data_IF_420558426911
#
_entry.id   IF_420558426911
#
_cell.length_a   1.000
_cell.length_b   1.000
_cell.length_c   1.000
_cell.angle_alpha   90.00
_cell.angle_beta   90.00
_cell.angle_gamma   90.00
#
_symmetry.space_group_name_H-M   'P 1'
#
loop_
_entity.id
_entity.type
_entity.pdbx_description
1 polymer ?
#
# COMPACT_ATOMS: atom_id res chain seq x y z
N UNK A 1 18.96 16.64 -0.51
CA UNK A 1 18.73 17.88 -0.95
C UNK A 1 17.56 18.02 -1.44
N UNK A 2 16.73 19.07 -0.90
CA UNK A 2 15.45 19.15 -0.69
C UNK A 2 14.81 19.77 -1.74
N UNK A 3 14.01 18.83 -3.09
CA UNK A 3 13.73 19.41 -4.25
C UNK A 3 11.91 19.78 -3.91
N UNK A 4 12.55 21.62 -3.79
CA UNK A 4 11.26 22.48 -3.79
C UNK A 4 9.98 21.70 -4.84
N UNK A 5 9.05 21.90 -4.29
CA UNK A 5 7.90 21.66 -5.55
C UNK A 5 7.54 22.31 -6.32
N UNK A 6 7.67 22.34 -7.94
CA UNK A 6 7.60 23.71 -8.58
C UNK A 6 6.09 23.05 -9.02
N UNK A 7 5.06 24.42 -8.45
CA UNK A 7 3.98 24.05 -9.01
C UNK A 7 2.68 24.85 -7.69
N UNK A 8 1.87 25.15 -7.45
CA UNK A 8 0.91 25.24 -6.16
C UNK A 8 0.39 23.94 -6.33
N UNK A 9 0.76 22.87 -4.93
CA UNK A 9 0.35 21.93 -4.85
C UNK A 9 -0.91 22.07 -3.93
N UNK A 10 -1.63 22.08 -4.15
CA UNK A 10 -3.22 22.41 -3.82
C UNK A 10 -4.14 20.99 -3.03
N UNK A 11 -4.31 21.08 -2.10
CA UNK A 11 -4.51 20.14 -1.19
C UNK A 11 -6.18 19.73 -2.30
N UNK A 12 -6.93 19.02 -1.87
CA UNK A 12 -8.18 18.14 -2.31
C UNK A 12 -9.47 19.34 -1.96
N UNK A 13 -9.01 20.12 -0.59
CA UNK A 13 -9.99 21.11 -0.38
C UNK A 13 -9.68 22.77 -0.64
N UNK A 14 -8.23 22.66 -1.56
CA UNK A 14 -8.04 24.45 -2.17
C UNK A 14 -6.46 24.63 -1.40
N UNK A 15 -6.54 23.86 -0.44
CA UNK A 15 -5.39 24.56 0.91
C UNK A 15 -3.75 24.32 0.21
N UNK A 16 -3.13 25.51 -0.01
CA UNK A 16 -1.85 25.70 -0.55
C UNK A 16 -0.68 25.06 0.40
N UNK A 17 -0.91 24.68 1.22
CA UNK A 17 0.12 23.54 2.09
C UNK A 17 0.03 22.26 2.38
N UNK A 18 -0.09 21.38 1.62
CA UNK A 18 -0.41 19.66 2.17
C UNK A 18 0.71 19.63 3.19
N UNK A 19 0.41 18.99 3.56
CA UNK A 19 1.88 17.77 4.69
C UNK A 19 2.02 16.67 4.57
N UNK A 20 0.53 15.59 3.95
CA UNK A 20 0.31 14.33 3.60
C UNK A 20 -0.20 14.32 2.28
N UNK A 21 -0.09 12.89 1.74
CA UNK A 21 -0.28 11.92 0.89
C UNK A 21 -0.79 11.49 0.75
N UNK A 22 -2.06 10.92 0.03
CA UNK A 22 -2.40 9.75 -0.29
C UNK A 22 -1.90 8.96 -1.53
N UNK A 23 -1.18 7.97 -0.82
CA UNK A 23 -0.34 7.08 -1.91
C UNK A 23 -0.84 6.25 -3.02
N UNK A 24 -1.90 5.57 -2.99
CA UNK A 24 -2.37 4.76 -4.00
C UNK A 24 -3.77 6.00 -4.15
N UNK A 25 -4.08 7.08 -4.21
CA UNK A 25 -4.76 7.97 -5.04
C UNK A 25 -4.26 9.02 -5.37
N UNK A 26 -2.57 9.25 -5.34
CA UNK A 26 -1.72 10.15 -6.09
C UNK A 26 -2.02 11.39 -5.74
N UNK A 27 -2.56 11.89 -4.57
CA UNK A 27 -3.15 13.06 -4.02
C UNK A 27 -2.03 13.67 -2.90
N UNK A 28 -2.46 15.11 -2.71
CA UNK A 28 -1.65 15.99 -1.65
C UNK A 28 -2.66 15.85 -1.05
N UNK A 29 -2.68 16.16 0.63
CA UNK A 29 -3.56 16.65 1.45
C UNK A 29 -2.79 17.14 2.42
N UNK A 30 -4.48 18.01 3.25
CA UNK A 30 -4.00 18.82 4.49
C UNK A 30 -4.38 18.09 5.42
N UNK A 31 -3.91 18.42 6.51
CA UNK A 31 -4.22 18.00 7.98
C UNK A 31 -5.54 17.70 8.06
N UNK A 32 -6.73 18.61 7.94
CA UNK A 32 -7.40 18.54 7.65
C UNK A 32 -8.71 17.30 7.43
N UNK A 33 -8.28 17.33 5.84
CA UNK A 33 -8.55 16.43 4.76
C UNK A 33 -8.20 14.88 5.57
N UNK A 34 -6.40 14.71 5.78
CA UNK A 34 -6.34 13.93 6.46
C UNK A 34 -6.75 13.34 7.59
N UNK A 35 -7.18 13.67 8.55
CA UNK A 35 -7.69 13.84 9.68
C UNK A 35 -9.10 12.28 9.25
N UNK A 36 -9.77 12.81 7.88
CA UNK A 36 -11.14 11.86 7.40
C UNK A 36 -10.41 10.63 6.44
N UNK A 37 -9.15 10.82 5.67
CA UNK A 37 -8.75 10.05 5.01
C UNK A 37 -7.96 8.79 6.23
N UNK A 38 -7.53 9.09 7.55
CA UNK A 38 -7.15 7.92 8.09
C UNK A 38 -8.47 7.26 8.99
N UNK A 39 -9.96 7.90 8.94
CA UNK A 39 -11.02 6.75 9.04
C UNK A 39 -11.55 5.95 8.15
N UNK A 40 -10.98 6.53 7.05
CA UNK A 40 -11.55 5.53 4.92
C UNK A 40 -10.91 4.46 5.56
N UNK A 41 -9.52 4.42 6.14
CA UNK A 41 -8.81 3.00 6.24
C UNK A 41 -7.76 2.73 4.95
N UNK A 42 -6.79 1.83 4.81
CA UNK A 42 -5.83 2.31 3.95
C UNK A 42 -6.40 1.33 2.33
N UNK A 43 -7.29 0.77 2.59
CA UNK A 43 -7.93 -0.06 1.35
C UNK A 43 -8.58 1.09 0.18
N UNK A 44 -9.00 2.04 1.13
CA UNK A 44 -9.30 3.26 0.20
C UNK A 44 -8.24 4.68 0.27
N UNK A 45 -7.55 5.02 1.24
CA UNK A 45 -6.34 5.90 1.38
C UNK A 45 -5.94 5.29 2.24
N UNK A 46 -3.98 4.92 1.68
CA UNK A 46 -2.76 5.06 2.35
C UNK A 46 -2.28 6.27 2.43
N UNK A 47 -2.51 6.68 3.94
CA UNK A 47 -1.70 7.84 4.21
C UNK A 47 -0.34 8.18 4.42
N UNK A 48 0.84 8.96 4.06
CA UNK A 48 1.85 9.04 4.94
C UNK A 48 2.16 10.55 4.51
N UNK A 49 3.06 11.25 6.02
CA UNK A 49 3.12 12.44 5.79
C UNK A 49 4.46 12.81 5.17
N UNK A 50 4.55 13.75 4.50
CA UNK A 50 5.58 14.23 3.48
C UNK A 50 6.76 14.40 4.06
N UNK A 51 7.45 14.88 5.34
CA UNK A 51 8.59 15.23 5.68
C UNK A 51 8.69 14.58 7.02
N UNK A 52 8.07 13.80 7.65
CA UNK A 52 8.15 13.02 9.55
C UNK A 52 9.18 12.07 8.73
N UNK A 53 8.85 10.71 7.91
CA UNK A 53 9.30 10.04 7.59
C UNK A 53 10.12 9.98 6.18
N UNK A 54 11.51 9.30 6.21
CA UNK A 54 11.89 9.37 5.09
C UNK A 54 11.32 8.54 4.05
N UNK A 55 11.01 9.08 2.87
CA UNK A 55 10.49 8.20 1.64
C UNK A 55 11.66 7.43 0.56
N UNK A 56 10.85 6.35 0.46
CA UNK A 56 11.30 5.72 -0.97
C UNK A 56 11.46 6.78 -1.75
N UNK A 57 13.06 7.42 -3.11
CA UNK A 57 12.87 8.62 -3.34
C UNK A 57 11.76 8.53 -5.24
N UNK A 58 11.87 6.73 -5.46
CA UNK A 58 11.27 6.58 -6.56
C UNK A 58 9.79 6.45 -6.21
N UNK A 59 8.97 6.31 -4.67
CA UNK A 59 7.50 6.50 -4.17
C UNK A 59 6.97 7.99 -4.08
N UNK A 60 8.17 8.56 -3.98
CA UNK A 60 8.01 9.76 -3.38
C UNK A 60 7.89 10.36 -5.17
N UNK A 61 9.19 10.14 -6.07
CA UNK A 61 8.46 10.83 -7.33
C UNK A 61 7.46 10.27 -8.12
N UNK A 62 6.70 9.03 -7.73
CA UNK A 62 6.07 7.99 -8.55
C UNK A 62 4.50 9.19 -7.77
N UNK A 63 4.15 9.57 -6.77
CA UNK A 63 3.18 10.32 -6.23
C UNK A 63 3.27 11.68 -6.90
N UNK A 64 4.41 12.57 -6.74
CA UNK A 64 4.67 13.74 -7.63
C UNK A 64 4.49 13.86 -8.29
N UNK A 65 4.90 12.72 -9.41
CA UNK A 65 4.50 12.79 -11.31
C UNK A 65 2.97 12.75 -11.45
N UNK A 66 2.26 11.71 -10.53
CA UNK A 66 1.07 11.44 -10.98
C UNK A 66 0.50 12.61 -10.58
N UNK A 67 0.66 13.21 -9.15
CA UNK A 67 -0.68 14.42 -9.06
C UNK A 67 -0.22 15.60 -9.65
N UNK A 68 1.46 16.29 -10.35
CA UNK A 68 1.40 17.16 -11.28
C UNK A 68 0.55 16.77 -12.35
N UNK A 69 0.50 15.28 -13.23
CA UNK A 69 -0.49 15.16 -14.33
C UNK A 69 -1.73 15.00 -14.47
N UNK A 70 -2.20 15.31 -13.18
CA UNK A 70 -3.75 15.60 -12.53
C UNK A 70 -4.38 14.38 -12.42
N UNK A 71 -3.90 13.68 -11.90
CA UNK A 71 -4.43 12.22 -11.33
C UNK A 71 -5.89 12.76 -10.52
N UNK A 72 -6.21 13.74 -9.96
CA UNK A 72 -6.99 14.31 -9.32
C UNK A 72 -8.45 14.50 -10.18
N UNK A 73 -7.94 14.59 -11.63
CA UNK A 73 -8.93 14.42 -13.00
C UNK A 73 -9.52 13.22 -12.66
N UNK A 74 -9.18 12.12 -12.19
CA UNK A 74 -9.74 10.94 -12.31
C UNK A 74 -11.13 10.66 -11.02
N UNK A 75 -10.09 11.32 -10.36
CA UNK A 75 -11.52 11.38 -8.70
C UNK A 75 -12.41 12.63 -8.93
N UNK A 76 -12.38 13.79 -9.79
CA UNK A 76 -13.17 14.70 -9.96
C UNK A 76 -13.61 14.82 -11.45
N UNK A 77 -14.16 13.50 -11.91
CA UNK A 77 -14.13 14.05 -13.50
C UNK A 77 -15.48 14.51 -14.02
N UNK A 78 -16.61 14.21 -12.98
CA UNK A 78 -18.07 14.63 -13.17
C UNK A 78 -18.29 16.16 -12.68
N UNK A 79 -16.82 16.73 -12.13
CA UNK A 79 -16.83 17.82 -11.29
C UNK A 79 -16.23 18.69 -12.35
N UNK A 80 -15.56 18.57 -13.58
CA UNK A 80 -14.80 19.21 -14.51
C UNK A 80 -15.52 19.26 -15.64
N UNK A 81 -16.23 17.93 -15.70
CA UNK A 81 -17.52 18.11 -16.92
C UNK A 81 -18.39 19.16 -16.73
N UNK A 82 -17.99 19.98 -18.08
CA UNK A 82 -19.26 21.47 -17.93
C UNK A 82 -20.85 20.70 -18.19
N UNK A 83 -21.17 19.48 -18.53
CA UNK A 83 -22.23 19.21 -18.67
C UNK A 83 -23.33 18.49 -17.14
N UNK A 84 -22.50 17.82 -16.07
CA UNK A 84 -22.63 17.61 -14.83
C UNK A 84 -22.69 18.55 -13.92
N UNK A 85 -21.89 20.02 -14.40
CA UNK A 85 -22.09 20.87 -13.52
C UNK A 85 -22.98 22.03 -13.25
N UNK A 86 -24.35 21.29 -14.06
CA UNK A 86 -25.21 21.90 -13.14
C UNK A 86 -26.21 21.30 -12.30
N UNK A 87 -25.34 20.40 -11.35
CA UNK A 87 -26.06 20.04 -10.21
C UNK A 87 -25.30 20.85 -8.95
N UNK A 88 -26.17 20.59 -7.93
CA UNK A 88 -25.88 21.00 -6.66
C UNK A 88 -24.68 20.46 -5.88
N UNK A 89 -23.47 19.80 -7.19
CA UNK A 89 -22.23 19.44 -6.48
C UNK A 89 -20.66 20.05 -6.16
N UNK A 90 -20.93 20.79 -5.18
CA UNK A 90 -19.79 22.20 -5.17
C UNK A 90 -18.45 20.71 -4.72
N UNK A 91 -17.31 21.80 -5.17
CA UNK A 91 -16.02 21.11 -4.58
C UNK A 91 -16.03 22.22 -2.97
N UNK A 92 -15.33 21.40 -2.24
CA UNK A 92 -15.18 21.98 -1.05
C UNK A 92 -13.95 22.93 -0.97
N UNK A 93 -14.44 23.96 -0.34
CA UNK A 93 -13.34 25.31 0.27
C UNK A 93 -12.55 25.14 1.51
N UNK A 94 -11.76 26.04 1.33
CA UNK A 94 -10.75 25.82 2.49
C UNK A 94 -11.30 26.55 3.61
N UNK A 95 -12.39 27.19 3.66
CA UNK A 95 -13.04 27.35 5.06
C UNK A 95 -14.09 26.53 5.47
N UNK A 96 -14.43 25.98 4.87
CA UNK A 96 -15.52 24.46 4.78
C UNK A 96 -14.62 24.22 6.56
N UNK A 97 -16.61 24.37 6.92
CA UNK A 97 -16.25 22.74 8.50
C UNK A 97 -15.74 21.78 8.11
N UNK A 98 -14.64 21.33 9.11
CA UNK A 98 -14.37 19.48 9.25
C UNK A 98 -15.73 19.07 8.64
N UNK A 99 -16.16 18.92 9.59
CA UNK A 99 -17.54 18.04 9.65
C UNK A 99 -18.84 19.25 9.74
N UNK A 100 -20.05 18.69 8.85
CA UNK A 100 -19.72 17.56 7.90
C UNK A 100 -19.09 17.58 6.38
N UNK A 101 -19.02 18.85 6.46
CA UNK A 101 -19.00 19.49 4.87
C UNK A 101 -17.85 18.73 4.26
N UNK A 102 -16.25 19.00 4.36
CA UNK A 102 -14.77 18.44 3.88
C UNK A 102 -14.82 16.63 4.05
N UNK A 103 -15.61 16.25 4.78
CA UNK A 103 -15.75 14.82 5.43
C UNK A 103 -16.73 14.33 4.27
N UNK A 104 -17.80 14.46 4.37
CA UNK A 104 -18.91 14.31 3.05
C UNK A 104 -18.37 13.97 1.76
N UNK A 105 -17.87 14.91 1.64
CA UNK A 105 -17.17 15.36 0.28
C UNK A 105 -15.92 14.35 -0.26
N UNK A 106 -15.19 14.27 0.64
CA UNK A 106 -14.04 13.27 0.91
C UNK A 106 -14.48 11.66 1.14
N UNK A 107 -15.62 11.60 1.62
CA UNK A 107 -16.30 10.17 1.41
C UNK A 107 -17.23 9.67 0.38
N UNK A 108 -17.51 11.05 -0.27
CA UNK A 108 -18.20 10.68 -1.43
C UNK A 108 -17.32 10.51 -2.49
N UNK A 109 -15.79 11.03 -2.65
CA UNK A 109 -14.98 11.10 -3.80
C UNK A 109 -14.20 9.73 -3.68
N UNK A 110 -13.82 9.66 -2.37
CA UNK A 110 -12.86 8.28 -2.21
C UNK A 110 -13.36 6.80 -1.80
N UNK A 111 -14.42 6.89 -0.70
CA UNK A 111 -15.39 5.84 -0.64
C UNK A 111 -16.44 5.51 -1.65
N UNK A 112 -17.24 6.58 -1.81
CA UNK A 112 -18.73 6.14 -2.83
C UNK A 112 -18.01 6.18 -4.50
N UNK A 113 -16.55 6.76 -4.61
CA UNK A 113 -16.67 6.92 -5.93
C UNK A 113 -17.40 8.02 -6.25
N UNK A 114 -17.69 8.76 -6.05
CA UNK A 114 -19.34 9.56 -6.70
C UNK A 114 -19.21 10.75 -7.91
N UNK A 115 -17.73 10.76 -8.07
CA UNK A 115 -17.04 11.31 -9.29
C UNK A 115 -16.52 10.88 -10.36
N UNK A 116 -16.08 9.52 -10.23
CA UNK A 116 -15.30 9.00 -11.09
C UNK A 116 -16.28 9.08 -12.49
N UNK A 117 -15.44 8.90 -14.25
CA UNK A 117 -15.93 8.78 -14.89
C UNK A 117 -17.34 7.00 -14.93
N UNK A 118 -16.22 6.07 -14.42
CA UNK A 118 -17.19 4.99 -14.30
C UNK A 118 -16.73 4.14 -12.91
N UNK A 119 -17.64 3.77 -12.65
CA UNK A 119 -17.61 2.98 -11.22
C UNK A 119 -16.68 1.65 -11.59
N UNK A 120 -16.31 1.49 -10.86
CA UNK A 120 -15.20 0.10 -11.06
C UNK A 120 -16.18 -1.42 -11.01
N UNK A 121 -15.46 -2.30 -12.21
CA UNK A 121 -16.77 -3.15 -12.22
C UNK A 121 -16.27 -3.89 -10.79
N UNK A 122 -18.30 -4.51 -10.62
CA UNK A 122 -17.98 -5.14 -9.00
C UNK A 122 -17.29 -6.90 -9.84
N UNK A 123 -16.66 -7.15 -9.22
CA UNK A 123 -16.51 -8.47 -9.29
C UNK A 123 -17.14 -9.69 -10.08
N UNK A 124 -18.68 -9.56 -10.28
CA UNK A 124 -19.29 -9.94 -11.42
C UNK A 124 -19.25 -10.06 -12.57
N UNK A 125 -18.58 -9.10 -13.04
CA UNK A 125 -17.74 -8.82 -14.32
C UNK A 125 -16.48 -9.12 -14.46
N UNK A 126 -16.12 -10.41 -14.20
CA UNK A 126 -15.00 -10.71 -14.86
C UNK A 126 -14.55 -10.38 -16.22
N UNK A 127 -15.19 -10.34 -17.08
CA UNK A 127 -14.51 -10.23 -18.67
C UNK A 127 -14.16 -8.57 -18.62
N UNK A 128 -15.10 -7.83 -17.99
CA UNK A 128 -14.36 -6.56 -18.13
C UNK A 128 -13.00 -6.22 -17.43
N UNK A 129 -13.10 -6.76 -16.11
CA UNK A 129 -12.04 -6.94 -15.05
C UNK A 129 -10.80 -7.63 -16.16
N UNK A 130 -10.75 -8.85 -17.04
CA UNK A 130 -9.65 -9.41 -17.39
C UNK A 130 -9.42 -8.79 -18.35
N UNK A 131 -10.40 -7.59 -18.97
CA UNK A 131 -9.72 -6.89 -20.37
C UNK A 131 -9.25 -5.65 -19.90
N UNK A 132 -9.59 -4.82 -18.99
CA UNK A 132 -8.66 -3.90 -18.29
C UNK A 132 -7.62 -4.18 -17.87
N UNK A 133 -7.39 -5.40 -17.36
CA UNK A 133 -5.91 -6.14 -16.98
C UNK A 133 -5.01 -6.55 -18.06
N UNK A 134 -5.63 -6.36 -19.29
CA UNK A 134 -4.69 -6.39 -20.57
C UNK A 134 -4.00 -5.62 -20.83
N UNK A 135 -5.44 -4.46 -20.72
CA UNK A 135 -4.88 -3.04 -20.86
C UNK A 135 -3.65 -2.67 -20.37
N UNK A 136 -4.08 -2.79 -18.67
CA UNK A 136 -3.00 -2.83 -17.77
C UNK A 136 -1.67 -3.34 -18.28
N UNK A 137 -1.53 -4.45 -18.57
CA UNK A 137 0.19 -5.44 -19.00
C UNK A 137 0.28 -4.60 -20.40
N UNK A 138 -0.56 -3.85 -20.98
CA UNK A 138 0.52 -3.22 -22.18
C UNK A 138 0.58 -2.10 -21.76
N UNK A 139 0.38 -1.39 -20.85
CA UNK A 139 0.04 0.49 -20.99
C UNK A 139 1.42 0.78 -20.07
N UNK A 140 1.57 -0.74 -19.13
CA UNK A 140 3.07 -0.45 -18.39
C UNK A 140 4.18 0.04 -18.92
N UNK A 141 4.46 -0.75 -20.14
CA UNK A 141 5.35 -0.51 -20.62
C UNK A 141 5.77 0.67 -21.27
N UNK A 142 5.22 1.89 -20.85
CA UNK A 142 5.08 3.51 -21.41
C UNK A 142 5.52 3.81 -19.60
N UNK A 143 5.68 5.31 -20.09
CA UNK A 143 5.55 6.12 -18.46
C UNK A 143 4.15 6.81 -18.33
N UNK A 144 3.07 6.92 -19.13
CA UNK A 144 2.09 7.39 -18.81
C UNK A 144 1.18 6.54 -17.64
N UNK A 145 1.82 7.17 -16.43
CA UNK A 145 1.09 6.80 -15.02
C UNK A 145 -0.29 7.35 -14.94
N UNK A 146 -0.85 8.14 -15.46
CA UNK A 146 -2.20 8.40 -15.32
C UNK A 146 -2.78 7.42 -15.88
N UNK A 147 -3.02 6.93 -17.15
CA UNK A 147 -3.48 5.70 -17.92
C UNK A 147 -3.71 4.16 -17.30
N UNK A 148 -2.56 4.38 -16.22
CA UNK A 148 -2.39 3.10 -15.23
C UNK A 148 -2.97 3.14 -14.24
N UNK A 149 -2.89 4.38 -13.39
CA UNK A 149 -3.96 4.74 -12.11
C UNK A 149 -4.97 4.66 -12.95
N UNK A 150 -5.60 5.07 -14.08
CA UNK A 150 -7.08 5.02 -14.49
C UNK A 150 -7.60 3.41 -14.78
N UNK A 151 -6.72 2.55 -15.10
CA UNK A 151 -7.21 1.51 -15.28
C UNK A 151 -7.39 0.71 -14.17
N UNK A 152 -6.59 0.77 -12.87
CA UNK A 152 -6.53 0.31 -11.44
C UNK A 152 -7.71 0.35 -11.10
N UNK A 153 -7.98 2.23 -11.06
CA UNK A 153 -9.13 3.00 -10.36
C UNK A 153 -10.49 1.96 -11.21
N UNK A 154 -10.42 1.60 -12.72
CA UNK A 154 -11.85 0.84 -12.72
C UNK A 154 -11.62 -1.01 -12.25
N UNK A 155 -10.73 -1.53 -11.66
CA UNK A 155 -10.88 -2.50 -11.44
C UNK A 155 -9.31 -3.47 -12.20
N UNK A 156 -8.89 -3.15 -13.20
CA UNK A 156 -7.76 -3.83 -13.34
C UNK A 156 -6.66 -4.32 -12.41
N UNK A 157 -6.62 -5.62 -12.50
CA UNK A 157 -5.41 -6.36 -11.40
C UNK A 157 -3.72 -6.46 -11.36
N UNK A 158 -3.56 -5.89 -10.47
CA UNK A 158 -1.79 -5.47 -10.91
C UNK A 158 -1.17 -6.71 -11.01
N UNK A 159 -1.95 -7.72 -10.18
CA UNK A 159 -1.29 -9.05 -10.57
C UNK A 159 -1.73 -9.81 -11.43
N UNK A 160 -2.42 -9.25 -12.56
CA UNK A 160 -2.56 -9.99 -13.78
C UNK A 160 -1.97 -11.09 -14.11
N UNK A 161 -1.92 -12.24 -14.63
CA UNK A 161 -0.96 -12.74 -15.62
C UNK A 161 -1.38 -12.90 -16.59
N UNK A 162 -0.95 -12.72 -17.45
CA UNK A 162 -1.49 -12.58 -19.20
C UNK A 162 -1.49 -13.99 -19.91
N UNK A 163 -2.29 -14.56 -20.20
CA UNK A 163 -2.55 -16.21 -19.86
C UNK A 163 -1.46 -16.71 -21.53
N UNK A 164 -1.47 -15.52 -22.40
CA UNK A 164 -0.68 -15.67 -23.83
C UNK A 164 0.58 -15.27 -23.95
N UNK A 165 1.41 -14.17 -22.96
CA UNK A 165 2.18 -13.69 -22.54
C UNK A 165 3.49 -13.98 -21.79
N UNK A 166 2.43 -15.02 -21.12
CA UNK A 166 3.13 -15.61 -19.71
C UNK A 166 3.57 -14.96 -19.07
N UNK A 167 3.63 -13.36 -18.54
CA UNK A 167 3.79 -12.24 -17.51
C UNK A 167 2.81 -11.37 -16.53
N UNK A 168 3.36 -11.00 -15.70
CA UNK A 168 2.72 -10.00 -15.26
C UNK A 168 3.09 -8.56 -15.40
N UNK A 169 1.74 -7.40 -15.22
CA UNK A 169 2.12 -5.97 -15.64
C UNK A 169 3.69 -5.41 -15.06
N UNK A 170 4.25 -6.02 -13.98
CA UNK A 170 5.20 -5.74 -13.06
C UNK A 170 6.54 -6.17 -13.83
N UNK A 171 6.22 -7.78 -14.28
CA UNK A 171 7.63 -7.94 -15.72
C UNK A 171 7.59 -6.59 -16.35
N UNK A 172 6.62 -6.98 -17.27
CA UNK A 172 6.73 -5.58 -18.32
C UNK A 172 7.26 -3.83 -17.83
N UNK A 173 6.93 -3.88 -17.06
CA UNK A 173 7.16 -2.50 -16.64
C UNK A 173 8.75 -2.43 -16.10
N UNK A 174 9.21 -3.73 -15.13
CA UNK A 174 10.37 -4.03 -15.24
C UNK A 174 11.43 -3.91 -16.67
N UNK A 175 11.19 -5.09 -17.28
CA UNK A 175 11.43 -5.11 -18.63
C UNK A 175 11.83 -3.62 -19.70
N UNK A 176 11.09 -2.94 -18.93
CA UNK A 176 10.75 -1.58 -19.88
C UNK A 176 11.89 -0.31 -19.38
N UNK A 177 12.05 -1.04 -18.01
CA UNK A 177 12.97 0.27 -16.98
C UNK A 177 12.10 1.29 -16.48
N UNK A 178 10.91 0.80 -16.28
CA UNK A 178 9.58 1.72 -15.99
C UNK A 178 9.42 1.55 -14.46
N UNK A 179 10.94 2.28 -13.73
CA UNK A 179 10.47 2.44 -12.46
C UNK A 179 9.37 3.01 -11.58
N UNK A 180 8.66 4.20 -11.91
CA UNK A 180 7.63 4.72 -11.50
C UNK A 180 6.59 3.70 -11.53
N UNK A 181 6.32 3.05 -13.13
CA UNK A 181 5.06 2.12 -12.91
C UNK A 181 5.25 0.62 -12.06
N UNK A 182 6.48 0.40 -12.07
CA UNK A 182 6.49 -0.77 -11.19
C UNK A 182 6.16 -0.09 -9.32
N UNK A 183 6.52 1.30 -9.17
CA UNK A 183 6.47 1.52 -7.43
C UNK A 183 4.39 1.65 -7.55
N UNK A 184 3.81 2.02 -8.56
CA UNK A 184 2.48 2.16 -8.85
C UNK A 184 1.98 0.67 -8.54
N UNK A 185 2.12 -0.49 -9.57
CA UNK A 185 1.88 -1.58 -9.19
C UNK A 185 2.17 -2.02 -8.21
N UNK A 186 3.33 -1.89 -7.15
CA UNK A 186 3.51 -2.47 -5.81
C UNK A 186 2.68 -1.48 -4.91
N UNK A 187 2.45 -0.23 -5.14
CA UNK A 187 1.12 0.30 -4.23
C UNK A 187 0.13 -0.34 -4.50
N UNK A 188 -0.70 -1.16 -5.10
CA UNK A 188 -1.80 -1.70 -5.95
C UNK A 188 -1.30 -2.96 -5.70
N UNK A 189 -0.51 -3.38 -4.83
CA UNK A 189 -0.07 -5.05 -4.18
C UNK A 189 0.60 -6.02 -5.53
N UNK A 190 1.37 -5.48 -6.63
CA UNK A 190 1.52 -6.69 -7.55
C UNK A 190 3.20 -6.93 -7.00
N UNK A 191 3.07 -8.80 -6.88
CA UNK A 191 4.11 -8.94 -6.05
C UNK A 191 5.57 -9.28 -7.00
N UNK A 192 6.57 -8.75 -6.54
CA UNK A 192 8.00 -9.04 -6.87
C UNK A 192 8.88 -10.03 -7.12
N UNK A 193 7.78 -10.95 -6.23
CA UNK A 193 8.23 -12.41 -5.89
C UNK A 193 7.03 -13.65 -7.14
N UNK A 194 6.23 -12.95 -8.01
CA UNK A 194 5.55 -13.88 -8.65
C UNK A 194 6.52 -13.84 -10.00
N UNK A 195 6.73 -15.41 -10.00
CA UNK A 195 6.98 -16.25 -11.45
C UNK A 195 6.33 -16.12 -12.82
N UNK A 196 6.65 -15.82 -13.64
CA UNK A 196 6.71 -15.82 -14.90
C UNK A 196 6.55 -17.09 -15.57
N UNK A 197 6.23 -17.62 -17.09
CA UNK A 197 5.91 -19.00 -17.12
C UNK A 197 7.12 -19.85 -17.53
N UNK A 198 8.64 -18.97 -17.28
CA UNK A 198 10.17 -19.26 -17.46
C UNK A 198 10.51 -19.66 -15.93
N UNK A 199 9.52 -19.06 -15.33
CA UNK A 199 9.86 -19.19 -13.43
C UNK A 199 10.81 -18.26 -13.07
N UNK A 200 11.09 -17.20 -14.29
CA UNK A 200 11.56 -15.63 -13.75
C UNK A 200 10.72 -14.65 -13.20
N UNK A 201 11.23 -14.19 -12.16
CA UNK A 201 10.44 -12.96 -11.19
C UNK A 201 11.36 -11.39 -11.68
N UNK A 202 10.04 -10.55 -11.54
CA UNK A 202 10.41 -9.20 -11.97
C UNK A 202 12.01 -8.82 -11.53
N UNK A 203 12.30 -9.76 -10.07
CA UNK A 203 13.55 -8.79 -9.88
C UNK A 203 14.34 -9.75 -10.49
N UNK A 204 14.56 -10.63 -11.45
CA UNK A 204 15.34 -11.30 -12.08
C UNK A 204 15.47 -10.69 -13.37
N UNK A 205 14.39 -10.21 -14.02
CA UNK A 205 14.51 -9.44 -15.13
C UNK A 205 15.15 -8.07 -15.37
N UNK A 206 15.00 -7.26 -13.61
CA UNK A 206 15.55 -5.73 -13.47
C UNK A 206 16.89 -5.89 -13.57
N UNK A 207 17.61 -7.44 -12.65
CA UNK A 207 19.41 -7.55 -13.10
C UNK A 207 19.66 -8.00 -14.42
N UNK A 208 19.08 -8.87 -14.92
CA UNK A 208 19.29 -9.39 -16.65
C UNK A 208 19.62 -8.28 -17.60
N UNK A 209 18.51 -7.20 -17.52
CA UNK A 209 18.58 -6.04 -18.02
C UNK A 209 19.57 -5.03 -17.58
N UNK A 210 20.17 -5.02 -16.32
CA UNK A 210 21.04 -4.17 -15.86
C UNK A 210 20.55 -2.77 -14.92
N UNK A 211 18.98 -3.01 -14.87
CA UNK A 211 18.68 -2.10 -13.63
C UNK A 211 18.33 -2.10 -12.55
N UNK A 212 19.99 -2.08 -12.17
CA UNK A 212 19.89 -2.63 -10.72
C UNK A 212 19.02 -1.71 -9.63
N UNK A 213 19.48 -0.63 -9.73
CA UNK A 213 18.54 -0.01 -8.63
C UNK A 213 17.06 -0.27 -8.89
N UNK A 214 16.59 -0.60 -9.40
CA UNK A 214 15.00 -0.83 -9.50
C UNK A 214 15.24 -2.43 -9.10
N UNK A 215 15.88 -3.41 -9.34
CA UNK A 215 15.76 -4.69 -9.11
C UNK A 215 16.02 -4.33 -7.49
N UNK A 216 17.08 -3.54 -7.07
CA UNK A 216 17.59 -3.26 -5.23
C UNK A 216 15.76 -2.53 -4.74
N UNK A 217 15.23 -1.99 -5.55
CA UNK A 217 14.25 -1.48 -5.11
C UNK A 217 12.55 -2.23 -4.70
N UNK A 218 12.90 -3.45 -5.76
CA UNK A 218 11.81 -4.50 -5.67
C UNK A 218 12.54 -5.24 -4.25
N UNK A 219 13.29 -5.42 -4.24
CA UNK A 219 13.47 -6.19 -3.27
C UNK A 219 12.91 -5.66 -2.08
N UNK A 220 12.89 -4.28 -1.72
CA UNK A 220 12.34 -3.50 -0.55
C UNK A 220 10.78 -3.62 -0.80
N UNK A 221 10.43 -3.27 -1.95
CA UNK A 221 8.57 -3.72 -1.98
C UNK A 221 8.35 -4.96 -1.86
N UNK A 222 9.09 -5.87 -1.61
CA UNK A 222 8.77 -7.43 -1.48
C UNK A 222 8.80 -7.88 -0.34
N UNK A 223 10.02 -7.19 0.75
CA UNK A 223 9.87 -7.23 1.82
C UNK A 223 9.32 -6.27 3.01
N UNK A 224 8.33 -5.05 2.58
CA UNK A 224 8.42 -3.97 3.02
C UNK A 224 7.17 -3.88 3.98
N UNK A 225 6.77 -5.41 4.52
CA UNK A 225 5.71 -5.51 5.21
C UNK A 225 6.41 -5.78 6.46
N UNK A 226 7.57 -7.09 6.24
CA UNK A 226 8.72 -7.40 7.32
C UNK A 226 8.98 -6.87 7.37
N UNK A 227 9.74 -5.47 7.21
CA UNK A 227 11.01 -4.39 7.06
C UNK A 227 9.74 -3.51 8.32
N UNK A 228 8.81 -2.63 7.90
CA UNK A 228 7.90 -2.06 8.27
C UNK A 228 7.70 -2.97 10.03
N UNK A 229 7.10 -4.28 10.36
CA UNK A 229 7.45 -4.59 11.51
C UNK A 229 8.04 -4.95 12.29
N UNK A 230 9.57 -4.61 12.02
CA UNK A 230 10.96 -5.21 11.86
C UNK A 230 11.14 -3.43 12.80
N UNK A 231 10.82 -2.59 11.96
CA UNK A 231 11.53 -1.16 12.04
C UNK A 231 10.38 -0.60 13.04
N UNK A 232 9.33 -1.28 13.14
CA UNK A 232 8.10 -1.00 14.44
C UNK A 232 8.39 -1.47 15.61
N UNK A 233 9.47 -2.49 16.08
CA UNK A 233 10.35 -3.06 16.99
C UNK A 233 11.90 -2.24 16.92
N UNK A 234 12.24 -1.96 16.64
CA UNK A 234 13.96 -1.46 16.40
C UNK A 234 13.58 -0.45 17.07
N UNK A 235 12.62 0.40 17.32
CA UNK A 235 12.39 1.88 18.18
C UNK A 235 11.86 1.18 19.77
N UNK A 236 11.62 0.00 20.00
CA UNK A 236 11.19 -0.19 21.51
C UNK A 236 12.20 -1.79 21.72
N UNK A 237 13.11 -1.40 23.07
CA UNK A 237 13.99 -2.91 23.01
C UNK A 237 12.99 -4.00 23.59
N UNK A 238 13.23 -4.85 23.03
CA UNK A 238 12.59 -5.93 23.98
C UNK A 238 12.65 -5.82 25.27
N UNK A 239 11.88 -5.68 25.92
CA UNK A 239 11.86 -6.02 27.39
C UNK A 239 12.19 -7.31 27.94
N UNK A 240 13.25 -8.20 28.61
CA UNK A 240 13.90 -8.88 28.92
C UNK A 240 13.24 -9.73 28.32
N UNK A 241 13.41 -10.75 27.37
CA UNK A 241 12.75 -12.12 27.36
C UNK A 241 13.21 -13.22 28.44
N UNK A 242 12.19 -12.93 29.43
CA UNK A 242 12.09 -13.64 31.06
C UNK A 242 10.55 -14.13 31.19
N UNK A 243 10.37 -15.61 30.51
CA UNK A 243 9.52 -16.72 30.79
C UNK A 243 8.56 -16.09 29.52
N UNK A 244 8.32 -16.58 28.12
CA UNK A 244 7.65 -17.23 27.24
C UNK A 244 6.48 -17.65 28.15
N UNK A 245 5.62 -17.09 28.86
CA UNK A 245 4.23 -17.73 28.95
C UNK A 245 3.78 -18.96 28.46
N UNK A 246 3.26 -19.98 28.86
CA UNK A 246 2.62 -21.15 28.69
C UNK A 246 1.90 -20.71 27.33
N UNK A 247 0.87 -19.33 27.33
CA UNK A 247 -0.11 -19.11 26.62
C UNK A 247 0.71 -18.23 25.42
N UNK A 248 1.52 -17.72 25.66
CA UNK A 248 2.85 -17.36 24.37
C UNK A 248 3.10 -18.54 23.61
N UNK A 249 3.67 -19.44 24.26
CA UNK A 249 4.40 -20.76 23.26
C UNK A 249 2.67 -21.06 22.54
N UNK A 250 1.89 -21.43 23.07
CA UNK A 250 1.00 -21.95 22.62
C UNK A 250 -0.09 -20.88 21.26
N UNK A 251 0.03 -19.71 22.05
CA UNK A 251 -0.16 -18.89 20.20
C UNK A 251 0.68 -18.84 19.85
N UNK A 252 2.12 -18.93 19.49
CA UNK A 252 2.84 -19.39 18.33
C UNK A 252 2.86 -20.38 17.59
N UNK A 253 2.60 -21.85 18.56
CA UNK A 253 2.30 -22.96 18.04
C UNK A 253 0.98 -22.71 16.72
N UNK A 254 -0.01 -21.99 17.12
CA UNK A 254 -1.65 -21.65 16.86
C UNK A 254 -1.28 -21.14 15.40
N UNK A 255 -0.51 -20.00 15.54
CA UNK A 255 0.22 -19.04 14.89
C UNK A 255 0.92 -19.73 13.29
N UNK A 256 1.92 -21.02 13.38
CA UNK A 256 2.83 -21.66 12.86
C UNK A 256 2.04 -22.84 12.24
N UNK A 257 0.91 -23.23 12.24
CA UNK A 257 -0.37 -24.45 12.19
C UNK A 257 -0.91 -23.56 10.73
N UNK A 258 -1.10 -22.40 10.82
CA UNK A 258 -2.06 -21.41 9.44
C UNK A 258 -1.20 -21.77 8.09
N UNK A 259 -2.11 -21.67 7.21
CA UNK A 259 -1.82 -21.98 5.97
C UNK A 259 -0.73 -20.68 5.45
N UNK A 260 -0.41 -20.77 4.63
CA UNK A 260 0.57 -19.44 3.71
C UNK A 260 0.10 -18.33 3.74
N UNK A 261 -1.46 -18.98 2.76
CA UNK A 261 -2.24 -17.71 2.84
C UNK A 261 -2.99 -17.32 4.34
N UNK A 262 -3.47 -17.83 5.13
CA UNK A 262 -4.10 -17.53 6.38
C UNK A 262 -2.85 -16.24 7.14
N UNK A 263 -1.52 -17.15 7.24
CA UNK A 263 -0.92 -16.53 7.66
C UNK A 263 -0.35 -15.27 7.20
N UNK A 264 -0.30 -14.91 5.49
CA UNK A 264 -0.11 -13.51 4.84
C UNK A 264 -1.28 -12.61 5.13
N UNK A 265 -2.39 -13.00 5.34
CA UNK A 265 -3.59 -12.46 5.42
C UNK A 265 -3.67 -12.01 6.99
N UNK A 266 -3.50 -12.38 8.12
CA UNK A 266 -2.82 -11.80 9.63
C UNK A 266 -1.91 -11.47 9.13
N UNK A 267 -0.55 -11.25 8.83
CA UNK A 267 0.62 -10.60 8.49
C UNK A 267 -0.29 -8.83 8.22
N UNK A 268 -0.82 -8.83 6.76
CA UNK A 268 -1.12 -7.41 6.72
C UNK A 268 -2.27 -6.96 7.55
N UNK A 269 -2.91 -7.45 8.20
CA UNK A 269 -4.03 -7.19 9.09
C UNK A 269 -3.29 -6.65 10.47
N UNK A 270 -2.18 -7.50 11.20
CA UNK A 270 -0.99 -6.70 11.02
C UNK A 270 -0.03 -5.66 11.24
N UNK A 271 0.31 -5.46 9.76
CA UNK A 271 0.56 -4.55 9.52
C UNK A 271 -0.08 -3.22 9.48
N UNK A 272 -1.12 -3.49 8.69
CA UNK A 272 -2.33 -2.21 8.99
C UNK A 272 -2.24 -1.75 10.37
N UNK A 273 -2.03 -2.32 11.53
CA UNK A 273 -2.23 -1.67 12.94
C UNK A 273 -0.76 -1.15 13.54
N UNK A 274 0.38 -1.29 12.78
CA UNK A 274 1.81 -1.07 13.30
C UNK A 274 1.50 0.89 12.40
N UNK A 275 0.93 0.71 10.94
CA UNK A 275 0.90 2.00 9.95
C UNK A 275 -0.38 2.77 10.53
N UNK A 276 -1.41 2.01 11.48
CA UNK A 276 -2.30 3.21 11.83
C UNK A 276 -1.67 3.57 13.77
N UNK A 277 -0.43 2.36 14.45
CA UNK A 277 -0.39 3.30 14.67
C UNK A 277 1.14 4.01 15.14
N UNK A 278 1.77 4.33 13.99
CA UNK A 278 2.79 4.81 13.61
C UNK A 278 1.91 6.24 12.79
N UNK A 279 1.01 6.54 12.50
CA UNK A 279 0.47 7.41 11.89
C UNK A 279 0.31 8.26 12.71
N UNK A 280 -0.77 7.19 14.40
CA UNK A 280 -1.27 8.47 15.42
C UNK A 280 -0.31 8.95 15.63
N UNK A 281 0.95 8.60 16.32
CA UNK A 281 2.38 9.01 16.74
C UNK A 281 2.78 10.10 16.15
N UNK A 282 2.98 10.25 14.77
CA UNK A 282 3.27 11.06 13.70
C UNK A 282 2.02 11.95 13.63
N UNK A 283 1.03 12.01 13.85
CA UNK A 283 -0.66 12.86 14.26
C UNK A 283 -0.19 13.53 15.14
N UNK A 284 0.02 12.80 16.35
CA UNK A 284 0.22 13.44 17.78
C UNK A 284 1.27 14.76 17.68
N UNK A 285 2.37 14.35 17.07
CA UNK A 285 3.60 15.08 17.04
C UNK A 285 3.63 16.50 15.72
N UNK A 286 2.52 16.00 14.91
CA UNK A 286 2.63 17.32 13.32
C UNK A 286 1.53 18.49 14.06
N UNK A 287 0.82 17.90 15.27
CA UNK A 287 -0.41 18.39 14.83
C UNK A 287 -0.92 19.05 16.23
N UNK A 288 -1.43 20.88 16.12
CA UNK A 288 -1.29 21.46 17.06
C UNK A 288 -2.33 21.32 18.23
N UNK A 289 -2.68 21.32 19.35
CA UNK A 289 -3.21 21.03 20.58
C UNK A 289 -4.75 21.84 19.99
N UNK A 290 -5.24 22.28 19.42
CA UNK A 290 -6.67 23.03 19.31
C UNK A 290 -7.11 22.12 18.09
N UNK A 291 -6.20 21.65 16.99
CA UNK A 291 -6.77 20.73 15.95
C UNK A 291 -6.75 19.15 16.45
N UNK A 292 -5.72 18.73 17.43
CA UNK A 292 -6.34 17.57 18.23
C UNK A 292 -7.73 17.48 18.80
N UNK A 293 -8.01 18.38 19.54
CA UNK A 293 -9.42 18.59 20.45
C UNK A 293 -10.61 18.06 19.13
N UNK A 294 -10.11 18.60 18.06
CA UNK A 294 -11.37 18.63 17.16
C UNK A 294 -11.49 17.83 15.75
N UNK A 295 -10.02 16.74 16.04
CA UNK A 295 -10.27 15.34 14.66
C UNK A 295 -10.62 14.22 15.13
N UNK A 296 -11.33 14.06 14.15
CA UNK A 296 -11.63 12.73 14.75
C UNK A 296 -10.50 11.45 15.20
N UNK A 297 -10.61 10.95 16.41
CA UNK A 297 -10.17 9.85 16.86
C UNK A 297 -10.22 8.31 16.03
N UNK A 298 -8.89 7.70 15.26
CA UNK A 298 -9.15 6.82 15.14
C UNK A 298 -8.63 5.81 15.91
N UNK A 299 -9.25 4.88 16.82
CA UNK A 299 -8.98 4.30 17.90
C UNK A 299 -8.45 2.57 17.46
N UNK A 300 -9.29 2.06 16.58
CA UNK A 300 -8.96 0.96 16.01
C UNK A 300 -8.68 1.21 14.47
N UNK A 301 -8.71 -0.15 14.17
CA UNK A 301 -8.46 0.05 11.92
C UNK A 301 -9.67 -0.04 11.72
N UNK A 302 -10.23 1.05 10.75
CA UNK A 302 -11.56 1.38 9.99
C UNK A 302 -11.97 -0.13 9.30
N UNK A 303 -13.40 -0.10 9.11
CA UNK A 303 -14.06 -1.24 9.01
C UNK A 303 -13.97 -1.34 6.90
N UNK A 304 -13.51 -2.27 6.58
CA UNK A 304 -12.91 -2.57 5.43
C UNK A 304 -14.17 -3.37 4.65
N UNK A 305 -15.15 -2.70 3.86
CA UNK A 305 -16.66 -3.65 3.16
C UNK A 305 -16.45 -4.68 2.55
N UNK A 306 -14.75 -4.53 2.19
CA UNK A 306 -14.75 -6.06 1.39
C UNK A 306 -14.40 -7.26 2.44
N UNK A 307 -14.24 -6.68 3.19
CA UNK A 307 -13.95 -7.94 4.22
C UNK A 307 -15.28 -8.39 5.29
N UNK A 308 -15.04 -9.69 5.69
CA UNK A 308 -16.02 -10.66 6.35
C UNK A 308 -16.38 -9.48 7.40
N UNK A 309 -17.18 -10.09 8.58
CA UNK A 309 -16.96 -9.19 9.71
C UNK A 309 -16.26 -9.60 10.94
N UNK A 310 -16.04 -11.11 10.94
CA UNK A 310 -15.54 -12.02 11.50
C UNK A 310 -13.45 -11.42 11.69
N UNK A 311 -13.24 -10.81 9.95
CA UNK A 311 -12.02 -10.48 9.42
C UNK A 311 -11.98 -8.93 10.37
N UNK A 312 -13.19 -8.02 10.29
CA UNK A 312 -12.58 -6.95 10.30
C UNK A 312 -12.81 -6.77 12.19
N UNK A 313 -13.57 -7.63 13.26
CA UNK A 313 -13.59 -7.83 14.41
C UNK A 313 -11.95 -8.08 14.87
N UNK A 314 -11.47 -8.86 14.33
CA UNK A 314 -10.26 -9.63 14.11
C UNK A 314 -8.94 -8.38 14.12
N UNK A 315 -8.86 -7.76 13.17
CA UNK A 315 -8.57 -6.04 13.08
C UNK A 315 -8.36 -5.24 13.73
N UNK A 316 -9.78 -4.98 14.05
CA UNK A 316 -10.15 -3.73 15.74
C UNK A 316 -9.48 -4.77 16.58
N UNK A 317 -9.32 -5.93 17.12
CA UNK A 317 -9.03 -5.99 18.52
C UNK A 317 -7.53 -5.95 18.77
N UNK A 318 -6.93 -6.35 17.28
CA UNK A 318 -5.31 -5.49 17.69
C UNK A 318 -5.37 -4.00 18.41
N UNK A 319 -5.71 -3.48 18.30
CA UNK A 319 -5.99 -2.04 18.92
C UNK A 319 -5.89 -2.33 20.47
N UNK A 320 -6.28 -3.31 20.80
CA UNK A 320 -6.46 -3.37 22.51
C UNK A 320 -5.10 -4.35 23.31
N UNK A 321 -4.52 -4.44 22.14
CA UNK A 321 -3.39 -5.18 22.63
C UNK A 321 -2.23 -4.14 22.97
N UNK A 322 -1.78 -4.21 24.45
CA UNK A 322 -0.65 -3.23 24.85
C UNK A 322 1.04 -3.68 24.21
N UNK A 323 1.64 -2.59 24.48
CA UNK A 323 3.03 -2.51 23.94
C UNK A 323 3.73 -3.95 23.76
N UNK A 324 3.15 -4.85 25.15
CA UNK A 324 4.64 -6.26 25.06
C UNK A 324 3.86 -7.04 24.55
N UNK A 325 2.48 -7.20 24.53
CA UNK A 325 1.61 -8.22 23.74
C UNK A 325 1.70 -7.96 22.37
N UNK A 326 1.56 -6.97 21.86
CA UNK A 326 1.46 -6.54 19.93
C UNK A 326 3.34 -6.57 20.05
N UNK A 327 4.12 -6.08 20.60
CA UNK A 327 5.61 -6.70 20.43
C UNK A 327 5.80 -7.75 20.25
N UNK A 328 4.97 -8.86 21.04
CA UNK A 328 5.13 -10.36 21.11
C UNK A 328 4.63 -11.08 19.99
N UNK A 329 3.62 -11.07 19.64
CA UNK A 329 2.99 -10.78 17.98
C UNK A 329 3.25 -10.27 16.90
N UNK A 330 4.33 -9.20 16.70
CA UNK A 330 5.25 -8.69 15.76
C UNK A 330 6.45 -9.84 15.90
N UNK A 331 7.03 -9.78 16.69
CA UNK A 331 8.22 -10.87 16.94
C UNK A 331 8.20 -12.66 16.09
N UNK A 332 6.62 -12.95 16.85
CA UNK A 332 6.10 -14.20 16.12
C UNK A 332 6.12 -14.16 14.72
N UNK A 333 5.22 -13.21 14.50
CA UNK A 333 5.19 -12.97 13.01
C UNK A 333 6.20 -12.81 11.93
N UNK A 334 7.27 -12.25 12.00
CA UNK A 334 8.74 -11.68 11.90
C UNK A 334 9.48 -13.07 11.63
N UNK A 335 9.74 -14.48 13.07
CA UNK A 335 10.14 -15.45 12.90
C UNK A 335 9.53 -16.36 12.18
N UNK A 336 8.51 -16.52 12.22
CA UNK A 336 7.11 -17.35 11.10
C UNK A 336 7.44 -17.22 9.57
N UNK A 337 7.85 -16.03 9.54
CA UNK A 337 7.95 -15.29 7.92
C UNK A 337 9.18 -16.16 7.38
N UNK A 338 10.31 -15.53 8.05
CA UNK A 338 11.97 -16.41 7.72
C UNK A 338 11.22 -17.86 8.34
N UNK A 339 10.95 -18.21 8.98
CA UNK A 339 10.80 -20.14 8.16
C UNK A 339 10.01 -20.66 7.49
N UNK A 340 9.13 -19.60 7.00
CA UNK A 340 7.96 -20.11 5.92
C UNK A 340 8.46 -19.81 4.38
N UNK A 341 9.92 -18.45 4.42
CA UNK A 341 10.79 -18.55 3.39
C UNK A 341 11.75 -19.30 3.10
N UNK A 342 12.39 -19.91 4.33
CA UNK A 342 13.36 -21.05 4.11
C UNK A 342 12.61 -22.08 3.99
N UNK A 343 11.65 -22.54 4.23
CA UNK A 343 10.81 -23.70 3.83
C UNK A 343 10.53 -24.00 2.09
N UNK A 344 10.77 -22.54 1.58
CA UNK A 344 10.51 -22.16 -0.16
C UNK A 344 11.52 -22.47 -0.65
N UNK A 345 12.87 -21.64 -0.22
CA UNK A 345 14.04 -21.89 -0.65
C UNK A 345 14.31 -23.49 -0.65
N UNK A 346 14.57 -24.37 0.00
CA UNK A 346 14.79 -25.44 0.30
C UNK A 346 13.72 -26.32 -0.86
N UNK A 347 12.80 -25.81 -1.66
CA UNK A 347 11.51 -26.92 -2.17
C UNK A 347 12.54 -26.01 -3.56
N UNK A 348 12.71 -25.02 -3.93
CA UNK A 348 13.61 -24.60 -5.16
C UNK A 348 14.79 -25.50 -5.08
N UNK A 349 15.30 -25.29 -3.95
CA UNK A 349 17.09 -26.17 -4.93
C UNK A 349 16.61 -27.80 -5.01
N UNK A 350 15.37 -28.07 -4.57
CA UNK A 350 14.89 -29.69 -4.84
C UNK A 350 14.60 -30.08 -6.51
N UNK A 351 14.72 -28.30 -7.53
CA UNK A 351 14.64 -28.69 -8.57
C UNK A 351 16.00 -28.41 -9.39
N UNK A 352 17.23 -28.49 -8.59
CA UNK A 352 18.37 -27.93 -8.95
C UNK A 352 19.42 -29.00 -8.59
N UNK A 353 18.82 -30.73 -8.41
CA UNK A 353 19.58 -31.64 -7.63
C UNK A 353 19.88 -31.98 -8.59
N UNK A 354 20.80 -31.56 -9.72
CA UNK A 354 21.62 -32.13 -10.41
C UNK A 354 22.73 -31.65 -10.72
N UNK A 355 23.48 -31.23 -9.90
CA UNK A 355 25.02 -30.98 -9.94
C UNK A 355 25.94 -31.03 -8.71
N UNK A 356 26.99 -32.07 -8.75
CA UNK A 356 27.60 -31.67 -6.99
C UNK A 356 28.90 -30.76 -7.20
N UNK A 357 29.15 -30.31 -6.04
CA UNK A 357 30.07 -29.70 -6.15
C UNK A 357 30.41 -28.06 -6.09
N UNK A 358 30.33 -27.33 -4.86
CA UNK A 358 31.67 -26.63 -4.31
C UNK A 358 31.19 -26.10 -2.99
N UNK A 359 31.99 -26.31 -2.11
CA UNK A 359 31.80 -25.54 -1.03
C UNK A 359 33.07 -24.57 -0.81
N UNK A 360 33.22 -23.06 -0.50
CA UNK A 360 34.25 -22.48 -0.14
C UNK A 360 34.30 -22.16 1.76
N UNK A 361 35.79 -22.96 1.44
CA UNK A 361 35.89 -22.64 2.95
C UNK A 361 35.57 -21.29 3.48
N UNK A 362 36.03 -21.57 4.89
CA UNK A 362 36.38 -20.37 6.17
C UNK A 362 37.84 -20.20 5.71
N UNK A 363 38.39 -18.71 5.60
CA UNK A 363 39.34 -18.50 6.09
C UNK A 363 39.15 -16.46 6.46
#
# INVERSE_FOLDING_TARGET
TCSRMEGPSVCVCVCVYPQWASVNRAVLICDQCCSVHRSLGRHSSQVRHLTHTAWPPTQLQMVQTLYNNGANSIWEHSLLDPASAMGSRRKTAVYDKLHPNKAEFIKAKYQMLAFVHRIPCRDEDLLAARDLSKQLHSSVRTGNLETTLRLLSLGAHANFFHPEKGTTPLHVAVKAGQVSQAELLGVYGADPGAPDVNGKTPIDYAREVGHMDLAERLVEIQYELTDGLAFYLCGRKPGDTQDLTELAKAAKKKLQLLSNRLFEELAMDVYDEVDRRETDAVWHTTQTHSALATAAAVPFLPVNPEYSSTRNQGRQKLARFNAHEFATLVVDILSDAWRRQLGNSCAVLKGFAHQPNRVPNVH
#
